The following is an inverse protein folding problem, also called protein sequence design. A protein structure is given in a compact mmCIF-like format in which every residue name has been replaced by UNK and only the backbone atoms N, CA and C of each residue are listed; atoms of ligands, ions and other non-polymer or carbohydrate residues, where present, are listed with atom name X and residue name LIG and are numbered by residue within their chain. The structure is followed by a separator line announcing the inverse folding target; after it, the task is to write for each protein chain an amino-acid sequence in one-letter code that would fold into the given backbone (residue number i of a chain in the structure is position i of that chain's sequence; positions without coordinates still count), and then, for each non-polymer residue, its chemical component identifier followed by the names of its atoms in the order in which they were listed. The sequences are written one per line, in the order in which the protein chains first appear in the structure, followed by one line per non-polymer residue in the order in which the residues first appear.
data_IF_667677762766
#
_entry.id   IF_667677762766
#
_cell.length_a   1.000
_cell.length_b   1.000
_cell.length_c   1.000
_cell.angle_alpha   90.00
_cell.angle_beta   90.00
_cell.angle_gamma   90.00
#
_symmetry.space_group_name_H-M   'P 1'
#
loop_
_entity.id
_entity.type
_entity.pdbx_description
1 polymer ?
#
# COMPACT_ATOMS: atom_id res chain seq x y z
N UNK A 1 -4.84 -0.46 15.82
CA UNK A 1 -4.46 -0.99 14.78
C UNK A 1 -2.98 0.13 14.26
N UNK A 2 -1.76 -0.71 14.18
CA UNK A 2 -0.70 -0.44 13.83
C UNK A 2 -0.32 -0.34 12.25
N UNK A 3 0.05 0.45 11.84
CA UNK A 3 0.62 0.28 9.88
C UNK A 3 1.20 -1.11 9.96
N UNK A 4 1.58 -1.57 10.46
CA UNK A 4 2.05 -3.18 10.17
C UNK A 4 1.14 -4.20 10.69
N UNK A 5 0.41 -3.76 11.61
CA UNK A 5 -0.69 -4.51 11.18
C UNK A 5 -2.23 -4.44 10.51
N UNK A 6 -1.34 -3.31 9.43
CA UNK A 6 -2.55 -2.99 8.82
C UNK A 6 -1.99 -3.63 7.19
N UNK A 7 -0.84 -3.59 7.34
CA UNK A 7 -0.02 -4.13 6.04
C UNK A 7 0.05 -5.68 6.08
N UNK A 8 0.48 -6.44 6.95
CA UNK A 8 0.31 -7.87 6.92
C UNK A 8 -1.36 -8.24 7.26
N UNK A 9 -2.13 -7.95 7.55
CA UNK A 9 -3.63 -7.85 7.08
C UNK A 9 -4.17 -8.14 5.65
N UNK A 10 -3.24 -6.89 5.20
CA UNK A 10 -4.30 -6.63 3.94
C UNK A 10 -4.11 -7.74 2.89
N UNK A 11 -3.79 -9.11 2.62
CA UNK A 11 -4.40 -10.18 2.17
C UNK A 11 -5.91 -10.70 2.33
N UNK A 12 -5.88 -10.64 3.62
CA UNK A 12 -7.18 -11.03 4.35
C UNK A 12 -8.29 -10.72 4.00
N UNK A 13 -7.91 -9.01 3.46
CA UNK A 13 -9.05 -8.17 3.75
C UNK A 13 -9.48 -7.85 2.42
N UNK A 14 -8.69 -8.00 1.50
CA UNK A 14 -9.09 -7.95 -0.05
C UNK A 14 -9.76 -8.78 -0.86
N UNK A 15 -11.31 -9.13 -1.36
CA UNK A 15 -11.46 -9.96 -2.16
C UNK A 15 -10.87 -10.98 -3.30
N UNK A 16 -10.85 -12.12 -3.01
CA UNK A 16 -9.95 -12.92 -3.89
C UNK A 16 -10.98 -12.79 -5.73
N UNK A 17 -12.04 -12.46 -5.36
CA UNK A 17 -12.54 -12.09 -6.80
C UNK A 17 -11.80 -10.90 -7.60
N UNK A 18 -11.48 -9.93 -6.73
CA UNK A 18 -10.83 -8.92 -6.93
C UNK A 18 -9.53 -8.87 -7.89
N UNK A 19 -8.91 -9.61 -7.22
CA UNK A 19 -7.43 -9.97 -7.37
C UNK A 19 -7.04 -10.70 -8.66
N UNK A 20 -8.26 -11.74 -9.49
CA UNK A 20 -8.00 -11.87 -10.42
C UNK A 20 -7.66 -11.27 -12.13
N UNK A 21 -6.32 -11.93 -12.48
CA UNK A 21 -5.66 -10.90 -13.32
C UNK A 21 -5.20 -9.63 -13.16
N UNK A 22 -4.72 -9.71 -11.66
CA UNK A 22 -4.21 -8.35 -11.09
C UNK A 22 -2.66 -9.04 -11.47
N UNK A 23 -1.68 -8.22 -11.73
CA UNK A 23 -0.07 -8.41 -11.26
C UNK A 23 0.29 -7.11 -10.94
N UNK A 24 1.02 -7.26 -9.71
CA UNK A 24 1.27 -6.08 -9.17
C UNK A 24 2.30 -6.30 -8.07
N UNK A 25 3.28 -5.33 -8.10
CA UNK A 25 4.13 -5.40 -6.42
C UNK A 25 4.60 -3.84 -6.29
N UNK A 26 3.66 -3.59 -4.74
CA UNK A 26 3.82 -2.56 -3.94
C UNK A 26 5.17 -2.52 -3.22
N UNK A 27 6.00 -1.82 -3.20
CA UNK A 27 6.64 -1.21 -1.84
C UNK A 27 6.41 -0.40 -0.75
N UNK A 28 6.22 -0.79 0.43
CA UNK A 28 5.58 0.44 1.40
C UNK A 28 6.82 0.38 2.41
N UNK A 29 7.60 1.90 2.45
CA UNK A 29 8.81 2.59 2.79
C UNK A 29 8.23 2.97 3.47
N UNK A 30 8.12 2.94 4.89
CA UNK A 30 7.10 3.78 5.90
C UNK A 30 8.58 4.34 6.78
N UNK A 31 8.33 5.19 7.61
CA UNK A 31 9.09 5.91 8.65
C UNK A 31 10.56 6.21 8.26
N UNK A 32 10.92 6.57 7.28
CA UNK A 32 12.52 6.17 6.75
C UNK A 32 13.33 4.99 7.04
N UNK A 33 12.58 4.02 6.35
CA UNK A 33 13.09 2.78 6.74
C UNK A 33 12.45 1.75 7.53
N UNK A 34 12.10 2.60 9.01
CA UNK A 34 11.48 2.12 9.88
C UNK A 34 10.69 0.76 10.04
N UNK A 35 9.82 0.76 8.84
CA UNK A 35 8.85 -0.08 8.30
C UNK A 35 8.86 -0.22 6.89
N UNK A 36 9.27 -1.50 6.06
CA UNK A 36 9.73 -1.59 5.19
C UNK A 36 8.86 -3.35 4.56
N UNK A 37 7.68 -3.16 3.64
CA UNK A 37 7.12 -4.38 3.58
C UNK A 37 6.57 -3.97 2.28
N UNK A 38 6.90 -5.35 1.82
CA UNK A 38 6.25 -5.98 -0.14
C UNK A 38 4.70 -6.22 -0.25
N UNK A 39 4.01 -5.55 -0.90
CA UNK A 39 2.68 -6.27 -1.15
C UNK A 39 2.58 -7.09 -2.49
N UNK A 40 3.03 -8.34 -2.57
CA UNK A 40 2.85 -8.95 -3.78
C UNK A 40 1.49 -9.68 -4.43
N UNK A 41 0.99 -9.32 -5.34
CA UNK A 41 -0.29 -9.91 -6.36
C UNK A 41 0.26 -10.76 -7.36
N UNK A 42 -0.18 -11.76 -7.50
CA UNK A 42 0.43 -12.53 -8.74
C UNK A 42 -0.48 -14.12 -8.20
N UNK A 43 -1.31 -14.35 -9.60
CA UNK A 43 -1.87 -15.76 -9.66
C UNK A 43 -3.22 -15.70 -8.40
N UNK A 44 -3.77 -14.63 -8.49
CA UNK A 44 -5.19 -14.75 -7.83
C UNK A 44 -4.73 -14.18 -6.39
N UNK A 45 -3.71 -14.41 -5.95
CA UNK A 45 -3.20 -14.50 -4.47
C UNK A 45 -2.32 -12.84 -4.43
N UNK A 46 -2.41 -12.40 -2.78
CA UNK A 46 -2.06 -11.43 -2.11
C UNK A 46 -1.27 -12.23 -1.05
N UNK A 47 0.21 -11.29 -1.33
CA UNK A 47 1.33 -11.73 0.22
C UNK A 47 1.67 -10.59 0.38
N UNK A 48 2.05 -10.21 1.83
CA UNK A 48 2.95 -9.39 2.18
C UNK A 48 4.44 -10.29 2.54
N UNK A 49 5.23 -9.31 2.01
CA UNK A 49 6.71 -10.04 2.40
C UNK A 49 7.84 -9.05 3.12
N UNK A 50 8.86 -9.35 4.34
CA UNK A 50 9.46 -8.71 5.30
C UNK A 50 10.17 -7.51 3.91
N UNK A 51 10.44 -6.71 4.46
CA UNK A 51 11.39 -6.09 3.16
C UNK A 51 11.00 -5.14 2.15
N UNK A 52 12.08 -4.93 1.42
CA UNK A 52 11.50 -4.37 0.08
C UNK A 52 12.26 -5.35 -1.17
N UNK A 53 11.20 -6.16 -1.77
CA UNK A 53 11.44 -7.56 -2.58
C UNK A 53 11.05 -7.29 -4.13
N UNK A 54 11.98 -7.25 -4.94
CA UNK A 54 11.64 -7.41 -6.67
C UNK A 54 11.68 -6.38 -6.66
N UNK A 55 10.71 -6.03 -8.65
CA UNK A 55 10.98 -5.07 -8.54
C UNK A 55 9.62 -3.98 -8.35
N UNK A 56 9.21 -2.93 -7.77
CA UNK A 56 8.02 -2.17 -7.37
C UNK A 56 7.38 -1.50 -8.56
N UNK A 57 5.94 -1.93 -8.62
CA UNK A 57 5.43 -1.15 -9.99
C UNK A 57 5.01 0.29 -9.27
N UNK A 58 4.73 0.41 -7.95
CA UNK A 58 4.53 1.65 -7.28
C UNK A 58 5.46 1.62 -6.11
N UNK A 59 6.32 2.15 -5.48
CA UNK A 59 6.91 2.62 -4.39
C UNK A 59 6.10 3.42 -3.93
N UNK A 60 5.77 3.54 -2.43
CA UNK A 60 4.98 4.07 -1.51
C UNK A 60 6.13 4.56 -0.53
N UNK A 61 6.27 6.05 -0.02
CA UNK A 61 6.85 6.26 0.92
C UNK A 61 6.14 7.44 2.02
N UNK A 62 6.22 7.28 2.72
CA UNK A 62 4.82 7.98 4.10
C UNK A 62 5.39 7.60 5.58
N UNK A 63 5.18 8.33 6.35
CA UNK A 63 4.71 8.32 7.75
C UNK A 63 3.78 7.30 8.15
N UNK A 64 4.27 6.18 8.69
CA UNK A 64 2.99 5.13 9.40
C UNK A 64 1.61 5.48 9.79
N UNK A 65 2.03 7.36 10.20
CA UNK A 65 0.73 7.66 11.13
C UNK A 65 0.20 8.06 10.15
N UNK A 66 0.28 8.89 8.76
CA UNK A 66 -0.23 9.03 7.45
C UNK A 66 -0.83 8.69 7.48
N UNK A 67 -0.13 7.06 6.71
CA UNK A 67 -0.98 5.84 6.40
C UNK A 67 -2.26 5.58 7.30
N UNK A 68 -2.26 5.59 8.16
CA UNK A 68 -3.42 5.11 9.19
C UNK A 68 -4.44 5.99 9.43
N UNK A 69 -4.05 7.46 9.22
CA UNK A 69 -5.31 8.47 8.93
C UNK A 69 -5.75 8.56 7.70
N UNK A 70 -4.85 7.93 6.42
CA UNK A 70 -5.86 7.44 5.47
C UNK A 70 -7.06 6.05 5.93
N UNK A 71 -6.32 5.27 5.85
CA UNK A 71 -6.56 3.93 6.23
C UNK A 71 -8.40 4.55 7.39
N UNK A 72 -7.99 5.18 8.14
CA UNK A 72 -9.88 5.50 9.25
C UNK A 72 -10.29 6.54 8.26
N UNK A 73 -9.83 6.95 7.26
CA UNK A 73 -10.74 7.95 6.39
C UNK A 73 -10.07 9.48 7.04
N UNK A 74 -9.15 10.05 7.88
CA UNK A 74 -9.42 11.07 8.64
C UNK A 74 -8.23 11.85 7.96
N UNK A 75 -7.79 11.87 6.56
CA UNK A 75 -7.07 12.44 5.88
C UNK A 75 -7.49 11.90 4.33
N UNK A 76 -7.21 12.97 3.08
CA UNK A 76 -7.72 12.75 2.05
C UNK A 76 -6.62 12.24 1.69
N UNK A 77 -6.11 10.72 0.58
CA UNK A 77 -5.01 10.74 0.18
C UNK A 77 -4.72 11.79 -0.93
N UNK A 78 -5.97 12.14 -1.73
CA UNK A 78 -5.07 13.54 -3.03
C UNK A 78 -4.52 14.41 -2.09
N UNK A 79 -4.83 14.64 -1.41
CA UNK A 79 -4.12 16.15 -0.72
C UNK A 79 -3.07 15.48 0.10
N UNK A 80 -3.13 14.43 0.70
CA UNK A 80 -1.52 13.50 1.35
C UNK A 80 -0.33 13.54 0.27
N UNK A 81 -0.47 13.40 -1.19
CA UNK A 81 -0.25 13.28 -1.83
C UNK A 81 0.94 14.76 -2.72
N UNK A 82 -0.26 15.76 -2.70
CA UNK A 82 -0.25 16.96 -2.82
C UNK A 82 0.89 18.14 -2.21
N UNK A 83 0.54 17.42 -1.15
CA UNK A 83 1.42 18.50 0.86
C UNK A 83 2.52 17.69 0.66
N UNK A 84 2.91 16.31 0.02
CA UNK A 84 4.07 15.55 0.14
C UNK A 84 4.41 14.66 1.55
N UNK A 85 2.91 14.70 1.66
CA UNK A 85 3.15 13.67 3.04
C UNK A 85 2.78 12.18 2.41
N UNK A 86 3.15 12.11 1.32
CA UNK A 86 3.14 10.56 0.69
C UNK A 86 3.73 10.91 -0.94
N UNK A 87 4.93 9.73 -0.88
CA UNK A 87 5.51 9.95 -2.29
C UNK A 87 5.34 8.82 -2.66
N UNK A 88 4.80 8.78 -4.06
CA UNK A 88 4.43 7.77 -4.95
C UNK A 88 5.79 7.50 -5.82
N UNK A 89 6.32 6.68 -6.82
CA UNK A 89 6.59 6.39 -7.63
C UNK A 89 6.00 6.09 -8.81
N UNK A 90 4.83 5.47 -8.77
CA UNK A 90 3.70 5.59 -9.75
C UNK A 90 2.26 5.93 -9.19
N UNK A 91 1.84 6.96 -9.31
CA UNK A 91 0.92 7.30 -8.91
C UNK A 91 -0.52 6.66 -9.21
N UNK A 92 -0.29 6.29 -10.72
CA UNK A 92 -1.49 5.54 -11.77
C UNK A 92 -1.63 4.47 -11.09
N UNK A 93 -0.51 3.69 -10.88
CA UNK A 93 -0.91 2.33 -10.38
C UNK A 93 -1.51 2.61 -8.86
N UNK A 94 -1.17 3.10 -8.08
CA UNK A 94 -1.26 3.29 -6.65
C UNK A 94 -3.28 3.98 -6.68
N UNK A 95 -3.29 4.63 -7.74
CA UNK A 95 -4.69 5.31 -7.79
C UNK A 95 -5.55 4.01 -8.13
N UNK A 96 -4.93 3.11 -9.36
CA UNK A 96 -5.77 1.80 -9.79
C UNK A 96 -6.69 0.61 -8.79
N UNK A 97 -5.00 0.73 -7.55
CA UNK A 97 -5.60 0.05 -6.37
C UNK A 97 -6.06 0.61 -5.17
N UNK A 98 -6.15 1.63 -5.11
CA UNK A 98 -6.45 2.43 -3.57
C UNK A 98 -7.46 1.81 -2.93
N UNK A 99 -8.40 1.36 -3.58
CA UNK A 99 -9.61 1.06 -3.22
C UNK A 99 -9.85 -0.61 -2.66
N UNK A 100 -9.20 -1.27 -3.43
CA UNK A 100 -8.84 -2.27 -3.15
C UNK A 100 -8.13 -2.68 -1.97
N UNK A 101 -6.99 -1.65 -1.91
CA UNK A 101 -6.28 -1.53 -0.42
C UNK A 101 -6.99 -0.86 1.00
N UNK A 102 -8.00 -0.41 0.94
CA UNK A 102 -8.72 0.20 1.86
C UNK A 102 -8.44 1.90 2.40
N UNK A 103 -7.24 2.36 0.97
CA UNK A 103 -6.93 3.78 0.97
C UNK A 103 -7.46 4.87 0.73
N UNK A 104 -8.43 4.42 0.25
CA UNK A 104 -9.42 5.47 -0.31
C UNK A 104 -11.17 4.96 -0.30
#
# INVERSE_FOLDING_TARGET
MTAQEFLVGLPAKINPEALKGVETVFHFDLDKGGLQKTLKVSGGKAEVLDGLVGEPKCAVSAKSETLMKLVKGEENAMMAVMMGKIKLSNPGEMMKYAKLFGIM
#
